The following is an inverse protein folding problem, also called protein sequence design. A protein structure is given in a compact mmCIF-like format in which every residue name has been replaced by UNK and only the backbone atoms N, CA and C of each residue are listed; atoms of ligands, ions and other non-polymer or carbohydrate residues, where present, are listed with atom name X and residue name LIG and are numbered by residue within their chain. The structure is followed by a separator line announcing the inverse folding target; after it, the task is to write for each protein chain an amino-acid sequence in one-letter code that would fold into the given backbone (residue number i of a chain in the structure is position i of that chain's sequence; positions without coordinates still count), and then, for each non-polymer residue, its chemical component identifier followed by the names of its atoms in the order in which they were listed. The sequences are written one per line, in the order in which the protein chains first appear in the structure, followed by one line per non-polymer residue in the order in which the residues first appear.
data_IF_802058374559
#
_entry.id   IF_802058374559
#
_cell.length_a   1.000
_cell.length_b   1.000
_cell.length_c   1.000
_cell.angle_alpha   90.00
_cell.angle_beta   90.00
_cell.angle_gamma   90.00
#
_symmetry.space_group_name_H-M   'P 1'
#
loop_
_entity.id
_entity.type
_entity.pdbx_description
1 polymer ?
#
# COMPACT_ATOMS: atom_id res chain seq x y z
N UNK A 1 -27.89 -14.61 -21.15
CA UNK A 1 -27.89 -14.04 -19.75
C UNK A 1 -27.12 -12.44 -19.75
N UNK A 2 -28.11 -11.83 -18.74
CA UNK A 2 -27.53 -9.98 -19.44
C UNK A 2 -26.68 -9.68 -18.12
N UNK A 3 -25.82 -8.80 -18.42
CA UNK A 3 -24.71 -7.98 -18.26
C UNK A 3 -25.38 -6.81 -17.14
N UNK A 4 -25.00 -7.01 -16.09
CA UNK A 4 -25.54 -6.28 -14.83
C UNK A 4 -25.34 -4.86 -15.83
N UNK A 5 -26.19 -3.96 -14.88
CA UNK A 5 -26.38 -2.59 -15.46
C UNK A 5 -25.06 -2.23 -15.04
N UNK A 6 -24.23 -1.05 -15.43
CA UNK A 6 -22.96 -0.24 -14.80
C UNK A 6 -23.79 0.65 -13.72
N UNK A 7 -24.93 1.21 -13.95
CA UNK A 7 -25.47 1.78 -12.91
C UNK A 7 -25.93 0.82 -11.17
N UNK A 8 -26.25 0.01 -11.34
CA UNK A 8 -26.81 -1.00 -10.78
C UNK A 8 -25.27 -1.31 -9.85
N UNK A 9 -24.46 -1.63 -10.58
CA UNK A 9 -23.36 -1.88 -9.58
C UNK A 9 -22.53 -0.69 -9.37
N UNK A 10 -23.20 0.29 -9.44
CA UNK A 10 -22.49 2.08 -8.82
C UNK A 10 -23.10 1.98 -7.73
N UNK A 11 -24.46 1.80 -7.81
CA UNK A 11 -25.79 1.95 -6.75
C UNK A 11 -25.14 1.28 -5.60
N UNK A 12 -24.69 0.05 -5.63
CA UNK A 12 -24.46 -1.31 -4.33
C UNK A 12 -23.08 -0.95 -4.26
N UNK A 13 -21.64 -0.28 -4.87
CA UNK A 13 -21.08 -0.40 -4.36
C UNK A 13 -20.99 1.41 -3.47
N UNK A 14 -21.66 2.28 -4.18
CA UNK A 14 -21.86 3.45 -2.98
C UNK A 14 -22.84 3.26 -2.19
N UNK A 15 -23.49 2.21 -1.80
CA UNK A 15 -24.82 1.87 -0.74
C UNK A 15 -23.84 1.29 0.64
N UNK A 16 -22.73 0.17 -0.15
CA UNK A 16 -21.54 0.13 0.81
C UNK A 16 -20.62 0.71 1.52
N UNK A 17 -20.39 1.35 0.40
CA UNK A 17 -18.67 2.45 1.07
C UNK A 17 -19.86 3.86 1.78
N UNK A 18 -21.01 3.85 1.52
CA UNK A 18 -21.81 4.46 2.63
C UNK A 18 -22.16 4.75 4.06
N UNK A 19 -22.19 3.65 3.76
CA UNK A 19 -21.95 2.60 5.59
C UNK A 19 -20.90 2.42 5.79
N UNK A 20 -19.77 1.68 5.28
CA UNK A 20 -18.52 1.67 5.70
C UNK A 20 -17.79 2.88 6.67
N UNK A 21 -18.42 4.28 5.84
CA UNK A 21 -17.67 5.27 6.63
C UNK A 21 -18.29 5.85 7.49
N UNK A 22 -19.56 5.29 8.03
CA UNK A 22 -19.51 5.51 9.50
C UNK A 22 -18.96 4.64 10.67
N UNK A 23 -17.89 3.77 10.55
CA UNK A 23 -17.52 3.03 11.49
C UNK A 23 -15.86 3.87 11.57
N UNK A 24 -15.78 5.20 12.20
CA UNK A 24 -14.83 5.74 12.42
C UNK A 24 -14.55 6.70 13.53
N UNK A 25 -13.12 6.35 14.33
CA UNK A 25 -13.76 7.16 15.36
C UNK A 25 -13.52 8.78 15.16
N UNK A 26 -13.69 9.26 13.99
CA UNK A 26 -13.36 10.50 14.18
C UNK A 26 -14.77 10.66 12.85
N UNK A 27 -15.83 10.64 13.18
CA UNK A 27 -17.02 11.37 12.61
C UNK A 27 -16.99 12.85 12.16
N UNK A 28 -17.10 12.89 11.10
CA UNK A 28 -16.82 14.73 10.47
C UNK A 28 -15.63 15.03 10.27
N UNK A 29 -14.55 14.02 10.57
CA UNK A 29 -12.90 14.52 10.31
C UNK A 29 -12.54 12.89 9.62
N UNK A 30 -12.86 13.00 8.42
CA UNK A 30 -12.25 11.79 7.77
C UNK A 30 -12.65 9.95 8.88
N UNK A 31 -11.86 9.26 7.93
CA UNK A 31 -12.01 7.74 8.94
C UNK A 31 -10.68 7.42 9.12
N UNK A 32 -11.28 6.90 10.44
CA UNK A 32 -9.90 6.69 11.71
C UNK A 32 -10.13 5.17 12.11
N UNK A 33 -10.02 4.05 11.38
CA UNK A 33 -10.34 2.44 11.55
C UNK A 33 -9.07 1.78 12.07
N UNK A 34 -8.54 2.04 12.82
CA UNK A 34 -7.12 1.45 13.48
C UNK A 34 -7.71 -0.13 13.60
N UNK A 35 -6.54 -0.59 13.63
CA UNK A 35 -7.52 -2.29 13.82
C UNK A 35 -6.86 -2.79 14.91
N UNK A 36 -8.13 -4.02 14.99
CA UNK A 36 -8.28 -4.48 16.76
C UNK A 36 -8.93 -3.33 17.21
N UNK A 37 -9.63 -1.86 16.61
CA UNK A 37 -10.68 -1.58 17.61
C UNK A 37 -11.96 -1.96 17.65
N UNK A 38 -12.83 -1.39 18.20
CA UNK A 38 -14.52 -1.02 18.12
C UNK A 38 -14.41 -0.75 16.85
N UNK A 39 -14.28 0.47 15.96
CA UNK A 39 -14.52 0.97 15.01
C UNK A 39 -14.52 -0.48 13.85
N UNK A 40 -13.09 -1.29 13.48
CA UNK A 40 -12.78 -2.38 12.80
C UNK A 40 -13.70 -3.40 13.01
N UNK A 41 -14.07 -3.46 14.21
CA UNK A 41 -15.11 -4.81 14.59
C UNK A 41 -16.43 -4.61 13.82
N UNK A 42 -16.87 -3.67 14.02
CA UNK A 42 -17.98 -3.01 13.49
C UNK A 42 -18.34 -3.03 11.94
N UNK A 43 -16.67 -1.96 11.77
CA UNK A 43 -16.78 -3.16 9.67
C UNK A 43 -16.37 -4.08 9.35
N UNK A 44 -16.15 -4.89 10.38
CA UNK A 44 -15.57 -6.50 9.82
C UNK A 44 -17.04 -7.10 9.91
N UNK A 45 -17.89 -6.76 11.22
CA UNK A 45 -19.57 -7.65 11.40
C UNK A 45 -20.06 -7.09 10.02
N UNK A 46 -20.11 -6.01 9.61
CA UNK A 46 -20.81 -5.12 8.65
C UNK A 46 -20.18 -6.11 7.15
N UNK A 47 -19.35 -6.31 7.18
CA UNK A 47 -18.55 -6.79 5.86
C UNK A 47 -19.07 -8.51 5.59
N UNK A 48 -18.64 -9.07 6.80
CA UNK A 48 -19.65 -10.63 6.73
C UNK A 48 -21.20 -11.06 6.47
N UNK A 49 -21.67 -9.95 7.09
CA UNK A 49 -23.11 -9.36 6.15
C UNK A 49 -23.65 -9.69 4.91
N UNK A 50 -22.38 -8.48 4.41
CA UNK A 50 -22.41 -8.30 2.57
C UNK A 50 -22.01 -9.20 2.10
N UNK A 51 -21.23 -10.11 2.09
CA UNK A 51 -20.26 -10.97 2.00
C UNK A 51 -21.77 -12.50 2.12
N UNK A 52 -21.85 -12.41 3.11
CA UNK A 52 -22.93 -13.98 3.18
C UNK A 52 -24.01 -13.30 2.33
N UNK A 53 -25.06 -12.12 2.14
CA UNK A 53 -25.84 -11.59 1.13
C UNK A 53 -25.20 -12.33 -0.44
N UNK A 54 -24.23 -11.89 -0.54
CA UNK A 54 -23.70 -12.21 -1.78
C UNK A 54 -23.39 -13.50 -2.19
N UNK A 55 -24.15 -14.48 -1.14
CA UNK A 55 -23.92 -16.03 -0.95
C UNK A 55 -22.27 -16.34 -0.90
N UNK A 56 -21.80 -15.94 -0.56
CA UNK A 56 -19.94 -16.57 0.47
C UNK A 56 -20.64 -17.06 1.57
N UNK A 57 -19.64 -18.09 1.82
CA UNK A 57 -19.52 -18.55 3.24
C UNK A 57 -17.90 -17.87 3.80
N UNK A 58 -18.83 -17.58 4.90
CA UNK A 58 -17.74 -16.21 5.46
C UNK A 58 -17.30 -16.85 6.91
N UNK A 59 -16.09 -16.68 6.71
CA UNK A 59 -14.79 -16.44 8.31
C UNK A 59 -14.09 -15.42 8.34
N UNK A 60 -13.58 -15.35 9.84
CA UNK A 60 -12.66 -14.23 10.16
C UNK A 60 -11.54 -15.24 10.94
N UNK A 61 -9.78 -15.52 9.73
CA UNK A 61 -9.40 -15.97 10.39
C UNK A 61 -8.31 -14.87 11.42
N UNK A 62 -7.15 -16.25 12.28
CA UNK A 62 -6.71 -16.10 13.75
C UNK A 62 -5.75 -14.26 13.52
N UNK A 63 -5.65 -13.97 12.14
CA UNK A 63 -5.14 -12.53 12.01
C UNK A 63 -6.05 -10.89 11.90
N UNK A 64 -7.47 -11.92 12.43
CA UNK A 64 -8.71 -10.32 11.49
C UNK A 64 -8.93 -10.62 10.58
N UNK A 65 -8.32 -11.09 9.63
CA UNK A 65 -8.88 -10.80 7.77
C UNK A 65 -10.36 -11.51 8.13
N UNK A 66 -11.48 -10.54 7.05
CA UNK A 66 -12.34 -11.36 6.66
C UNK A 66 -12.45 -12.10 5.74
N UNK A 67 -12.55 -13.27 5.56
CA UNK A 67 -12.96 -14.42 4.11
C UNK A 67 -13.97 -14.83 3.89
N UNK A 68 -14.45 -14.44 2.69
CA UNK A 68 -15.57 -15.05 1.99
C UNK A 68 -15.06 -16.14 0.71
N UNK A 69 -16.11 -17.45 0.96
CA UNK A 69 -15.89 -18.15 -0.10
C UNK A 69 -17.02 -18.30 -0.99
N UNK A 70 -17.12 -17.88 -2.13
CA UNK A 70 -17.76 -18.75 -3.28
C UNK A 70 -16.85 -20.16 -4.13
N UNK A 71 -18.14 -20.89 -3.48
CA UNK A 71 -17.56 -22.54 -3.84
C UNK A 71 -17.08 -22.85 -5.29
N UNK A 72 -16.48 -23.52 -6.18
CA UNK A 72 -16.04 -23.51 -7.19
C UNK A 72 -16.37 -25.48 -7.07
N UNK A 73 -16.50 -25.53 -8.45
CA UNK A 73 -16.82 -27.35 -8.64
C UNK A 73 -15.59 -28.25 -8.35
N UNK A 74 -14.57 -27.69 -7.93
CA UNK A 74 -13.48 -28.49 -7.89
C UNK A 74 -12.40 -27.64 -7.07
N UNK A 75 -12.69 -27.37 -4.99
CA UNK A 75 -12.56 -27.01 -4.45
C UNK A 75 -10.72 -26.79 -4.05
N UNK A 76 -10.08 -28.58 -4.67
CA UNK A 76 -8.90 -28.61 -4.36
C UNK A 76 -7.93 -27.72 -5.38
N UNK A 77 -8.58 -26.99 -6.59
CA UNK A 77 -7.57 -26.55 -7.35
C UNK A 77 -7.44 -24.71 -6.63
N UNK A 78 -6.46 -24.31 -6.88
CA UNK A 78 -5.56 -23.15 -6.19
C UNK A 78 -7.25 -21.73 -6.61
N UNK A 79 -7.19 -21.44 -5.93
CA UNK A 79 -8.24 -20.54 -5.57
C UNK A 79 -7.45 -19.14 -6.36
N UNK A 80 -8.27 -18.54 -7.28
CA UNK A 80 -8.62 -17.14 -7.34
C UNK A 80 -9.05 -16.14 -5.57
N UNK A 81 -8.35 -15.04 -5.54
CA UNK A 81 -8.47 -14.22 -4.73
C UNK A 81 -8.49 -12.70 -4.97
N UNK A 82 -9.32 -12.35 -4.62
CA UNK A 82 -9.35 -10.54 -4.96
C UNK A 82 -9.82 -10.27 -3.29
N UNK A 83 -9.18 -8.79 -2.74
CA UNK A 83 -9.18 -7.86 -1.98
C UNK A 83 -8.72 -6.99 -1.80
N UNK A 84 -8.13 -6.39 -0.37
CA UNK A 84 -7.60 -5.34 -0.47
C UNK A 84 -7.77 -5.29 1.62
N UNK A 85 -7.49 -4.00 2.00
CA UNK A 85 -7.46 -3.72 3.90
C UNK A 85 -8.98 -2.95 4.22
N UNK A 86 -9.20 -3.44 5.28
CA UNK A 86 -10.40 -2.71 5.59
C UNK A 86 -9.88 -1.55 6.25
N UNK A 87 -8.71 -1.42 7.47
CA UNK A 87 -8.57 -0.93 8.33
C UNK A 87 -7.89 0.89 7.21
N UNK A 88 -7.73 1.80 8.03
CA UNK A 88 -7.45 3.35 7.75
C UNK A 88 -6.37 3.74 8.40
N UNK A 89 -5.50 4.75 7.83
CA UNK A 89 -4.66 5.83 9.00
C UNK A 89 -5.62 6.38 9.55
N UNK A 90 -5.04 7.35 10.48
CA UNK A 90 -6.02 8.19 11.25
C UNK A 90 -6.37 9.39 10.55
N UNK A 91 -6.83 9.89 10.58
CA UNK A 91 -7.79 11.26 9.66
C UNK A 91 -8.02 10.58 8.24
N UNK A 92 -7.92 9.42 7.72
CA UNK A 92 -7.77 9.45 6.53
C UNK A 92 -9.11 9.46 5.55
N UNK A 93 -9.00 8.80 4.23
CA UNK A 93 -10.24 8.91 3.02
C UNK A 93 -11.01 8.11 3.72
N UNK A 94 -12.04 7.93 3.10
CA UNK A 94 -13.91 7.11 3.06
C UNK A 94 -12.81 5.44 2.06
N UNK A 95 -12.42 5.47 1.12
CA UNK A 95 -11.87 4.62 0.11
C UNK A 95 -10.76 3.85 0.36
N UNK A 96 -9.44 4.23 0.45
CA UNK A 96 -8.13 3.65 1.00
C UNK A 96 -8.70 2.12 1.27
N UNK A 97 -7.95 1.00 0.49
CA UNK A 97 -8.09 0.15 1.08
C UNK A 97 -9.49 -0.64 0.98
N UNK A 98 -10.71 0.01 1.90
CA UNK A 98 -11.91 -1.04 2.20
C UNK A 98 -12.50 -0.90 0.61
N UNK A 99 -12.71 0.30 -0.32
CA UNK A 99 -13.32 0.57 -1.99
C UNK A 99 -12.79 -1.41 -2.60
N UNK A 100 -11.65 -1.30 -2.49
CA UNK A 100 -10.88 -2.75 -2.79
C UNK A 100 -11.93 -4.06 -2.61
N UNK A 101 -12.07 -3.78 -1.11
CA UNK A 101 -12.79 -5.21 -0.50
C UNK A 101 -14.37 -4.75 -0.54
N UNK A 102 -14.70 -3.80 -1.14
CA UNK A 102 -16.24 -3.98 -1.48
C UNK A 102 -16.74 -4.04 -2.93
N UNK A 103 -15.81 -3.81 -3.66
CA UNK A 103 -15.31 -3.72 -5.20
C UNK A 103 -15.39 -5.61 -5.30
N UNK A 104 -14.62 -6.30 -4.45
CA UNK A 104 -14.36 -7.72 -4.16
C UNK A 104 -15.39 -7.96 -3.90
N UNK A 105 -16.38 -8.05 -3.17
CA UNK A 105 -17.49 -8.37 -2.91
C UNK A 105 -18.56 -8.30 -4.26
N UNK A 106 -18.52 -6.93 -5.02
CA UNK A 106 -19.41 -6.50 -5.73
C UNK A 106 -19.22 -7.58 -6.95
N UNK A 107 -17.79 -7.92 -7.19
CA UNK A 107 -17.17 -8.68 -7.93
C UNK A 107 -18.01 -10.23 -7.73
N UNK A 108 -18.14 -11.01 -6.93
CA UNK A 108 -18.66 -12.03 -6.28
C UNK A 108 -20.00 -11.83 -6.37
N UNK A 109 -21.09 -10.97 -6.76
CA UNK A 109 -22.65 -10.15 -7.16
C UNK A 109 -22.75 -10.77 -8.27
N UNK A 110 -21.65 -9.90 -9.10
CA UNK A 110 -21.93 -10.15 -10.81
C UNK A 110 -21.78 -11.10 -10.77
N UNK A 111 -20.84 -12.17 -10.85
CA UNK A 111 -20.62 -13.50 -10.83
C UNK A 111 -21.92 -14.34 -10.51
N UNK A 112 -22.60 -14.18 -9.43
CA UNK A 112 -23.79 -14.83 -9.09
C UNK A 112 -25.20 -14.44 -9.99
N UNK A 113 -25.57 -13.56 -9.89
CA UNK A 113 -26.19 -12.58 -10.86
C UNK A 113 -26.10 -12.94 -12.40
N UNK A 114 -25.06 -13.29 -12.77
CA UNK A 114 -24.99 -13.93 -14.17
C UNK A 114 -25.13 -15.36 -14.05
N UNK A 115 -25.14 -15.85 -13.15
CA UNK A 115 -25.61 -17.54 -13.11
C UNK A 115 -24.39 -17.95 -13.23
N UNK A 116 -23.05 -17.52 -13.15
CA UNK A 116 -21.79 -17.80 -13.51
C UNK A 116 -21.11 -18.97 -11.95
N UNK A 117 -20.58 -20.50 -12.60
CA UNK A 117 -20.25 -20.94 -11.52
C UNK A 117 -19.07 -21.82 -11.84
N UNK A 118 -18.09 -21.39 -10.70
CA UNK A 118 -16.52 -21.19 -11.33
C UNK A 118 -16.41 -22.43 -11.02
N UNK A 119 -14.93 -22.76 -11.50
CA UNK A 119 -14.63 -24.62 -11.46
C UNK A 119 -13.60 -24.25 -10.22
N UNK A 120 -12.81 -23.35 -10.15
CA UNK A 120 -12.09 -22.98 -8.60
C UNK A 120 -12.96 -22.06 -7.71
N UNK A 121 -12.71 -22.24 -5.97
CA UNK A 121 -12.86 -21.17 -5.73
C UNK A 121 -12.70 -19.86 -5.80
N UNK A 122 -13.37 -19.02 -5.85
CA UNK A 122 -13.15 -17.48 -5.67
C UNK A 122 -13.28 -17.17 -4.10
N UNK A 123 -11.87 -16.47 -3.67
CA UNK A 123 -11.87 -15.92 -2.19
C UNK A 123 -12.10 -14.13 -2.34
N UNK A 124 -13.07 -14.03 -1.14
CA UNK A 124 -13.10 -12.42 -1.57
C UNK A 124 -12.33 -12.68 -0.13
N UNK A 125 -11.20 -10.84 0.34
CA UNK A 125 -10.72 -10.98 1.19
C UNK A 125 -10.59 -9.72 1.88
N UNK A 126 -10.70 -9.08 3.32
CA UNK A 126 -10.53 -8.20 3.83
C UNK A 126 -9.09 -8.00 4.94
N UNK A 127 -8.02 -7.54 4.39
CA UNK A 127 -6.83 -7.83 5.21
C UNK A 127 -7.09 -6.80 6.36
N UNK A 128 -6.46 -7.02 7.42
CA UNK A 128 -6.35 -6.51 8.69
C UNK A 128 -4.88 -5.91 8.78
N UNK A 129 -4.83 -4.26 9.26
CA UNK A 129 -3.61 -3.35 9.38
C UNK A 129 -2.57 -3.95 8.09
N UNK A 130 -3.23 -3.42 7.10
CA UNK A 130 -2.59 -2.79 5.99
C UNK A 130 -1.41 -1.85 6.54
N UNK A 131 -2.04 -0.68 6.56
CA UNK A 131 -1.53 0.68 6.88
C UNK A 131 -0.58 0.59 8.17
N UNK A 132 -0.23 -0.19 9.02
CA UNK A 132 0.60 -0.23 10.16
C UNK A 132 0.00 0.99 11.10
N UNK A 133 -0.39 2.15 10.97
CA UNK A 133 -0.33 2.93 11.56
C UNK A 133 -0.51 3.18 12.95
N UNK A 134 -1.06 2.02 13.86
CA UNK A 134 -1.19 1.39 15.35
C UNK A 134 0.24 1.20 15.86
N UNK A 135 0.51 0.22 15.41
CA UNK A 135 1.91 -0.67 15.37
C UNK A 135 3.58 -0.46 14.99
N UNK A 136 3.46 0.67 13.85
CA UNK A 136 4.11 0.56 13.41
C UNK A 136 5.02 0.20 12.47
N UNK A 137 4.29 -1.31 11.82
CA UNK A 137 4.70 -2.14 11.16
C UNK A 137 3.33 -2.71 10.13
N UNK A 138 3.17 -2.35 8.82
CA UNK A 138 2.11 -2.52 8.21
C UNK A 138 1.78 -4.46 7.45
N UNK A 139 1.09 -4.41 6.45
CA UNK A 139 0.65 -5.99 5.78
C UNK A 139 0.79 -7.11 6.67
N UNK A 140 0.31 -6.66 8.09
CA UNK A 140 -0.12 -7.44 9.37
C UNK A 140 -1.02 -8.87 8.77
N UNK A 141 -2.01 -8.69 7.74
CA UNK A 141 -2.83 -10.00 7.47
C UNK A 141 -2.41 -10.47 6.68
N UNK A 142 -1.88 -9.83 5.71
CA UNK A 142 -1.73 -10.30 4.06
C UNK A 142 -0.50 -11.01 4.35
N UNK A 143 0.76 -10.63 5.59
CA UNK A 143 1.37 -11.21 5.95
C UNK A 143 1.30 -12.64 6.45
N UNK A 144 0.46 -12.83 7.80
CA UNK A 144 0.11 -13.81 8.74
C UNK A 144 -0.52 -14.50 7.75
N UNK A 145 -0.95 -14.66 6.27
CA UNK A 145 -1.92 -15.41 5.80
C UNK A 145 -0.51 -16.36 4.98
N UNK A 146 0.46 -15.13 4.60
CA UNK A 146 1.68 -16.21 4.20
C UNK A 146 2.75 -16.83 5.48
N UNK A 147 1.83 -16.63 6.37
CA UNK A 147 2.92 -17.46 7.43
C UNK A 147 3.81 -16.21 7.72
N UNK A 148 4.20 -15.47 7.27
CA UNK A 148 5.54 -14.30 8.13
C UNK A 148 5.11 -13.33 9.25
N UNK A 149 4.03 -13.83 10.11
CA UNK A 149 3.83 -13.22 11.54
C UNK A 149 3.98 -14.16 12.53
N UNK A 150 4.23 -14.22 13.50
CA UNK A 150 4.32 -15.36 14.68
C UNK A 150 3.82 -14.73 15.71
N UNK A 151 3.79 -15.45 16.57
CA UNK A 151 3.51 -15.14 18.25
C UNK A 151 4.74 -13.92 18.77
N UNK A 152 5.94 -13.91 18.75
CA UNK A 152 6.74 -13.37 18.98
C UNK A 152 7.01 -11.77 17.99
N UNK A 153 6.48 -11.77 16.82
CA UNK A 153 6.03 -10.32 16.41
C UNK A 153 4.97 -10.07 16.81
N UNK A 154 3.89 -10.58 17.49
CA UNK A 154 2.51 -9.88 17.92
C UNK A 154 3.47 -9.30 19.62
N UNK A 155 4.14 -9.84 19.96
CA UNK A 155 4.53 -9.20 21.34
C UNK A 155 5.06 -8.21 21.30
N UNK A 156 6.31 -8.16 19.90
CA UNK A 156 7.51 -7.13 19.70
C UNK A 156 6.63 -6.14 19.72
N UNK A 157 5.59 -5.73 18.16
CA UNK A 157 5.16 -4.46 17.85
C UNK A 157 4.18 -3.84 18.77
N UNK A 158 4.24 -2.41 19.00
CA UNK A 158 3.28 -2.18 20.44
C UNK A 158 2.99 -0.43 19.71
N UNK A 159 1.92 -0.33 19.96
CA UNK A 159 1.17 0.99 20.04
C UNK A 159 1.77 2.17 20.91
N UNK A 160 1.69 3.47 20.74
CA UNK A 160 2.06 4.82 21.62
C UNK A 160 1.90 4.42 23.61
N UNK A 161 0.61 3.77 23.16
CA UNK A 161 0.59 3.46 24.41
C UNK A 161 1.23 2.17 25.19
N UNK A 162 2.18 1.53 24.45
CA UNK A 162 2.81 -0.06 24.91
C UNK A 162 1.89 -0.81 25.03
N UNK A 163 0.52 -0.71 24.47
CA UNK A 163 -0.20 -2.16 23.94
C UNK A 163 0.48 -2.69 22.77
N UNK A 164 0.56 -4.00 22.72
CA UNK A 164 1.22 -5.09 21.89
C UNK A 164 0.07 -5.16 20.74
N UNK A 165 0.57 -5.75 19.87
CA UNK A 165 -0.42 -6.52 18.76
C UNK A 165 -1.35 -8.04 19.56
N UNK A 166 -0.34 -8.66 20.25
CA UNK A 166 -0.68 -9.60 21.13
C UNK A 166 -1.75 -9.20 21.84
N UNK A 167 -1.79 -8.28 23.10
CA UNK A 167 -2.83 -7.54 23.84
C UNK A 167 -3.86 -6.94 23.11
N UNK A 168 -3.76 -6.54 21.96
CA UNK A 168 -4.77 -6.09 21.42
C UNK A 168 -5.81 -7.01 20.22
N UNK A 169 -5.28 -8.11 20.07
CA UNK A 169 -5.67 -9.34 19.51
C UNK A 169 -6.85 -9.32 20.50
N UNK A 170 -6.38 -10.06 21.79
CA UNK A 170 -6.95 -10.79 22.85
C UNK A 170 -7.88 -9.75 23.14
N UNK A 171 -7.98 -8.23 23.21
CA UNK A 171 -9.13 -7.49 23.49
C UNK A 171 -10.12 -7.39 22.41
N UNK A 172 -9.53 -7.93 21.34
CA UNK A 172 -10.57 -7.43 20.23
C UNK A 172 -11.52 -9.34 19.82
N UNK A 173 -11.19 -9.93 20.57
CA UNK A 173 -11.22 -11.32 20.94
C UNK A 173 -10.59 -12.59 20.23
N UNK A 174 -9.56 -12.34 19.31
CA UNK A 174 -8.85 -13.65 18.77
C UNK A 174 -7.73 -13.67 19.89
N UNK A 175 -7.50 -15.31 19.44
CA UNK A 175 -6.34 -15.76 19.86
C UNK A 175 -5.19 -15.65 19.35
N UNK A 176 -4.38 -14.95 19.78
CA UNK A 176 -2.94 -14.36 19.24
C UNK A 176 -2.06 -15.77 19.80
N UNK A 177 -2.48 -17.01 20.20
CA UNK A 177 -1.30 -17.92 20.34
C UNK A 177 -1.64 -19.02 18.94
N UNK A 178 -2.48 -18.74 18.12
CA UNK A 178 -3.09 -19.29 17.20
C UNK A 178 -3.16 -18.59 16.26
N UNK A 179 -1.93 -17.46 16.01
CA UNK A 179 -1.73 -16.77 14.47
C UNK A 179 -1.20 -17.30 13.55
N UNK A 180 -0.48 -18.19 13.78
CA UNK A 180 0.06 -18.96 12.60
C UNK A 180 -1.07 -19.89 11.65
N UNK A 181 -2.04 -20.46 12.49
CA UNK A 181 -3.12 -20.75 11.85
C UNK A 181 -3.81 -20.25 10.68
N UNK A 182 -3.56 -18.60 10.55
CA UNK A 182 -3.81 -17.96 10.01
C UNK A 182 -3.13 -17.97 8.54
N UNK A 183 -2.17 -18.87 8.08
CA UNK A 183 -1.50 -19.54 6.96
C UNK A 183 -1.96 -20.27 6.03
N UNK A 184 -2.15 -19.75 5.25
CA UNK A 184 -2.85 -20.59 3.83
C UNK A 184 -2.25 -21.80 3.68
N UNK A 185 -2.27 -23.01 3.31
CA UNK A 185 -1.68 -23.84 2.72
C UNK A 185 -0.77 -23.29 1.26
N UNK A 186 0.60 -23.71 1.12
CA UNK A 186 1.35 -23.43 0.39
C UNK A 186 0.32 -23.56 -1.21
N UNK A 187 0.50 -22.82 -2.01
CA UNK A 187 -0.28 -23.00 -3.14
C UNK A 187 -1.43 -23.21 -3.67
N UNK A 188 -2.28 -23.01 -2.37
CA UNK A 188 -3.83 -22.93 -2.47
C UNK A 188 -4.27 -21.79 -2.87
N UNK A 189 -3.40 -20.39 -3.12
CA UNK A 189 -3.99 -19.35 -3.13
C UNK A 189 -2.80 -19.43 -5.10
N UNK A 190 -4.03 -19.69 -6.45
CA UNK A 190 -3.33 -19.12 -7.47
C UNK A 190 -3.02 -18.29 -8.12
N UNK A 191 -3.94 -16.86 -7.66
CA UNK A 191 -3.68 -15.88 -8.28
C UNK A 191 -4.36 -14.97 -7.25
N UNK A 192 -3.82 -13.23 -7.14
CA UNK A 192 -4.56 -12.61 -6.27
C UNK A 192 -4.83 -11.25 -7.06
N UNK A 193 -5.80 -10.61 -7.24
CA UNK A 193 -6.61 -9.53 -7.60
C UNK A 193 -6.76 -8.75 -6.36
N UNK A 194 -6.00 -7.04 -6.49
CA UNK A 194 -6.25 -5.75 -5.70
C UNK A 194 -7.06 -4.61 -6.46
N UNK A 195 -7.95 -4.32 -6.29
CA UNK A 195 -8.78 -3.46 -6.51
C UNK A 195 -7.90 -1.75 -5.75
N UNK A 196 -7.61 -0.46 -5.62
CA UNK A 196 -7.41 0.26 -4.82
C UNK A 196 -7.70 1.97 -5.41
N UNK A 197 -8.00 2.76 -4.89
CA UNK A 197 -7.51 3.95 -5.42
C UNK A 197 -6.37 4.60 -5.90
N UNK A 198 -5.74 5.46 -6.80
CA UNK A 198 -4.20 5.60 -7.07
C UNK A 198 -3.69 6.32 -6.42
N UNK A 199 -3.78 6.81 -5.07
CA UNK A 199 -3.39 7.61 -3.92
C UNK A 199 -2.58 8.81 -4.80
N UNK A 200 -2.41 9.05 -5.77
CA UNK A 200 -1.74 9.78 -6.73
C UNK A 200 -2.54 10.85 -7.88
N UNK A 201 -1.77 12.06 -8.70
CA UNK A 201 -2.95 13.05 -9.43
C UNK A 201 -2.57 12.32 -10.82
N UNK A 202 -2.14 11.33 -11.26
CA UNK A 202 -1.79 10.90 -12.66
C UNK A 202 -3.00 11.11 -13.35
N UNK A 203 -3.99 9.88 -12.80
CA UNK A 203 -5.10 9.48 -13.58
C UNK A 203 -6.26 10.46 -13.57
N UNK A 204 -6.33 10.86 -12.32
CA UNK A 204 -7.35 12.44 -12.70
C UNK A 204 -6.79 13.74 -13.63
N UNK A 205 -5.47 13.77 -13.63
CA UNK A 205 -4.98 15.05 -14.14
C UNK A 205 -4.89 14.45 -15.58
N UNK A 206 -5.07 12.91 -15.99
CA UNK A 206 -4.90 12.79 -17.14
C UNK A 206 -6.41 12.25 -17.89
N UNK A 207 -7.33 12.51 -17.10
CA UNK A 207 -8.83 12.09 -17.23
C UNK A 207 -8.98 10.63 -17.82
N UNK A 208 -8.08 9.70 -17.14
CA UNK A 208 -7.67 8.23 -17.24
C UNK A 208 -8.68 7.68 -16.16
N UNK A 209 -9.85 6.62 -16.84
CA UNK A 209 -10.50 6.08 -15.99
C UNK A 209 -9.60 4.95 -14.90
N UNK A 210 -8.79 4.22 -15.95
CA UNK A 210 -8.84 2.79 -15.67
C UNK A 210 -6.69 2.92 -15.10
N UNK A 211 -6.32 2.30 -14.00
CA UNK A 211 -4.89 2.13 -13.96
C UNK A 211 -4.81 0.65 -14.02
N UNK A 212 -3.56 0.42 -14.93
CA UNK A 212 -3.36 -1.23 -15.02
C UNK A 212 -1.93 -1.04 -14.30
N UNK A 213 -1.84 -1.88 -13.09
CA UNK A 213 -0.78 -1.18 -12.25
C UNK A 213 0.03 -2.51 -13.02
N UNK A 214 1.85 -2.22 -13.42
CA UNK A 214 2.41 -2.92 -14.34
C UNK A 214 3.70 -3.26 -12.99
N UNK A 215 3.46 -2.32 -11.72
CA UNK A 215 4.70 -2.83 -10.78
C UNK A 215 4.28 -1.84 -9.42
N UNK A 216 4.71 -2.57 -8.49
CA UNK A 216 4.94 -2.04 -7.26
C UNK A 216 6.60 -1.40 -6.85
N UNK A 217 6.32 -0.46 -6.71
CA UNK A 217 7.90 0.18 -6.54
C UNK A 217 8.56 -0.26 -5.84
N UNK A 218 9.58 -0.53 -5.42
CA UNK A 218 11.08 -0.85 -4.41
C UNK A 218 11.22 0.23 -3.71
N UNK A 219 11.83 0.60 -2.51
CA UNK A 219 11.60 1.50 -1.57
C UNK A 219 13.14 1.56 -1.16
N UNK A 220 13.92 2.59 -0.93
CA UNK A 220 14.95 2.20 -0.03
C UNK A 220 15.38 3.70 0.53
N UNK A 221 15.47 3.69 2.05
CA UNK A 221 15.31 5.14 3.08
C UNK A 221 16.51 5.22 3.49
N UNK A 222 16.78 6.00 3.85
CA UNK A 222 18.21 6.36 4.81
C UNK A 222 18.21 7.70 5.52
N UNK A 223 18.89 7.67 6.72
CA UNK A 223 18.63 8.44 7.81
C UNK A 223 20.58 8.82 7.63
N UNK A 224 20.86 10.14 6.87
CA UNK A 224 22.02 10.26 6.65
C UNK A 224 22.64 11.25 7.97
N UNK A 225 23.77 11.07 8.28
CA UNK A 225 23.99 12.05 9.23
C UNK A 225 25.99 12.68 8.87
N UNK A 226 25.81 13.88 9.07
CA UNK A 226 27.39 14.68 8.27
C UNK A 226 27.52 15.26 9.69
N UNK A 227 29.17 14.42 10.14
CA UNK A 227 29.57 15.38 11.43
C UNK A 227 30.88 15.78 10.82
N UNK A 228 30.83 17.24 11.45
CA UNK A 228 31.73 18.36 11.16
C UNK A 228 32.26 18.98 12.43
N UNK A 229 32.17 20.21 12.97
CA UNK A 229 32.86 20.83 13.76
C UNK A 229 32.38 22.45 14.41
N UNK A 230 31.43 22.62 15.50
CA UNK A 230 30.65 23.82 15.53
C UNK A 230 32.17 24.99 16.01
N UNK A 231 32.20 25.85 14.71
CA UNK A 231 33.01 26.98 15.36
C UNK A 231 31.77 28.56 15.32
N UNK A 232 32.61 29.48 15.41
CA UNK A 232 31.81 30.83 15.32
C UNK A 232 32.07 30.92 14.14
N UNK A 233 30.57 31.53 13.84
CA UNK A 233 30.29 31.97 12.19
C UNK A 233 30.78 33.09 11.79
N UNK A 234 31.53 34.24 12.83
CA UNK A 234 31.99 35.63 12.45
C UNK A 234 33.30 35.70 12.40
N UNK A 235 33.90 34.87 13.21
CA UNK A 235 35.53 34.50 13.66
C UNK A 235 36.00 33.48 12.94
N UNK A 236 35.41 32.34 12.22
CA UNK A 236 35.95 31.27 11.90
C UNK A 236 36.12 31.39 10.18
N UNK A 237 37.70 31.68 9.96
CA UNK A 237 37.70 31.76 8.27
C UNK A 237 36.66 30.52 7.34
N UNK A 238 36.64 30.36 6.22
CA UNK A 238 36.05 29.14 5.30
C UNK A 238 36.61 28.28 4.96
N UNK A 239 37.61 28.49 4.83
CA UNK A 239 38.96 27.39 4.82
C UNK A 239 39.25 26.73 5.66
N UNK A 240 39.00 27.02 7.15
CA UNK A 240 39.17 26.46 8.64
C UNK A 240 38.11 25.73 8.90
N UNK A 241 36.73 25.75 7.90
CA UNK A 241 35.71 25.29 8.44
C UNK A 241 35.59 23.92 8.30
N UNK A 242 34.93 23.28 9.57
CA UNK A 242 34.45 22.03 9.05
C UNK A 242 32.91 21.66 9.26
N UNK A 243 32.31 22.60 7.92
CA UNK A 243 30.68 22.71 7.62
C UNK A 243 30.03 21.77 7.84
N UNK A 244 28.97 21.05 8.66
CA UNK A 244 28.57 19.97 8.34
C UNK A 244 27.65 20.04 7.31
N UNK A 245 26.63 20.87 7.42
CA UNK A 245 25.16 22.17 6.58
C UNK A 245 26.01 22.23 4.98
N UNK A 246 26.96 23.01 4.42
CA UNK A 246 27.94 22.91 3.24
C UNK A 246 28.13 21.86 3.05
N UNK A 247 28.91 21.03 3.32
CA UNK A 247 29.21 19.16 2.67
C UNK A 247 27.64 18.98 2.38
N UNK A 248 26.39 18.43 3.47
CA UNK A 248 25.71 17.54 3.16
C UNK A 248 24.65 18.80 2.05
N UNK A 249 24.76 19.83 2.09
CA UNK A 249 23.61 20.71 0.58
C UNK A 249 24.41 20.48 -0.46
N UNK A 250 25.67 20.33 -0.63
CA UNK A 250 25.89 19.96 -1.87
C UNK A 250 25.52 18.69 -2.09
N UNK A 251 25.11 17.25 -1.14
CA UNK A 251 25.00 16.17 -1.58
C UNK A 251 23.12 16.39 -1.94
N UNK A 252 22.45 17.10 -1.29
CA UNK A 252 21.38 16.69 -1.27
C UNK A 252 20.40 17.48 -2.40
N UNK A 253 21.38 18.93 -2.89
CA UNK A 253 21.15 19.54 -3.89
C UNK A 253 21.30 18.56 -5.39
N UNK A 254 21.88 17.65 -5.51
CA UNK A 254 22.03 16.65 -6.36
C UNK A 254 21.06 15.63 -6.01
N UNK A 255 20.42 15.12 -5.58
CA UNK A 255 19.40 13.79 -5.39
C UNK A 255 18.58 13.85 -6.12
N UNK A 256 17.85 15.09 -6.38
CA UNK A 256 16.40 15.40 -6.75
C UNK A 256 16.74 14.93 -8.64
N UNK A 257 18.13 15.54 -8.94
CA UNK A 257 18.71 15.65 -10.37
C UNK A 257 18.57 13.73 -10.91
N UNK A 258 19.44 13.14 -9.94
CA UNK A 258 19.92 11.88 -10.20
C UNK A 258 18.43 11.12 -10.69
N UNK A 259 17.25 11.32 -9.17
CA UNK A 259 16.22 10.57 -10.15
C UNK A 259 15.72 11.07 -11.36
N UNK A 260 15.97 12.16 -11.93
CA UNK A 260 15.07 12.87 -12.90
C UNK A 260 16.12 12.31 -14.57
N UNK A 261 16.94 12.34 -13.72
CA UNK A 261 17.96 11.73 -15.31
C UNK A 261 17.19 10.12 -15.71
N UNK A 262 16.57 9.36 -14.66
CA UNK A 262 16.56 7.98 -15.11
C UNK A 262 15.37 7.99 -15.59
N UNK A 263 14.43 9.12 -16.30
CA UNK A 263 13.27 9.56 -17.23
C UNK A 263 12.13 8.37 -17.16
N UNK A 264 12.36 7.28 -15.95
CA UNK A 264 11.20 6.28 -16.01
C UNK A 264 9.98 5.96 -14.43
N UNK A 265 10.22 7.70 -14.26
CA UNK A 265 9.42 7.70 -12.67
C UNK A 265 9.97 7.10 -11.41
N UNK A 266 11.37 7.02 -11.48
CA UNK A 266 12.10 6.84 -10.64
C UNK A 266 12.24 8.13 -9.70
N UNK A 267 11.96 8.49 -8.76
CA UNK A 267 11.38 9.58 -7.46
C UNK A 267 12.83 9.49 -6.69
N UNK A 268 12.91 10.28 -5.67
CA UNK A 268 14.31 10.25 -4.39
C UNK A 268 13.82 11.58 -3.99
N UNK A 269 13.72 11.76 -2.16
CA UNK A 269 12.95 12.92 -1.83
C UNK A 269 14.11 12.95 -0.33
N UNK A 270 14.16 14.32 -0.43
CA UNK A 270 14.73 14.78 1.30
C UNK A 270 13.61 15.18 2.30
N UNK A 271 12.71 14.43 2.78
CA UNK A 271 11.84 14.65 3.83
C UNK A 271 11.65 15.62 5.08
N UNK A 272 13.24 15.36 5.55
CA UNK A 272 13.33 16.06 6.70
C UNK A 272 14.87 16.55 6.77
N UNK A 273 15.45 17.45 7.41
CA UNK A 273 16.47 18.40 7.33
C UNK A 273 16.40 18.74 8.86
N UNK A 274 17.40 18.42 9.46
CA UNK A 274 18.21 18.98 11.07
C UNK A 274 19.43 19.35 11.05
N UNK A 275 20.21 20.47 11.99
CA UNK A 275 21.32 21.24 11.85
C UNK A 275 21.39 21.49 13.82
N UNK A 276 22.53 20.88 13.77
CA UNK A 276 22.90 20.90 15.18
C UNK A 276 24.22 21.57 15.40
N UNK A 277 24.15 22.84 16.39
CA UNK A 277 23.58 23.12 17.17
C UNK A 277 22.25 24.35 17.11
N UNK A 278 22.06 24.60 15.88
CA UNK A 278 20.85 24.89 14.63
C UNK A 278 20.90 26.83 15.23
N UNK A 279 22.00 27.62 15.60
CA UNK A 279 22.22 29.19 15.82
C UNK A 279 22.95 29.35 14.63
N UNK A 280 22.15 30.45 14.55
CA UNK A 280 22.44 31.39 13.65
C UNK A 280 24.01 32.18 13.04
N UNK A 281 24.69 32.23 14.47
CA UNK A 281 25.69 32.34 14.96
C UNK A 281 26.84 31.49 14.85
N UNK A 282 26.52 30.56 14.74
CA UNK A 282 27.40 29.09 14.68
C UNK A 282 27.17 28.06 13.44
N UNK A 283 29.03 27.93 13.05
CA UNK A 283 29.05 26.61 11.91
C UNK A 283 28.22 25.39 12.48
N UNK A 284 27.58 24.84 11.74
CA UNK A 284 26.87 23.87 12.09
C UNK A 284 28.05 22.40 12.50
N UNK A 285 27.79 21.64 13.22
CA UNK A 285 28.62 20.75 13.82
C UNK A 285 28.08 19.25 13.37
N UNK A 286 26.61 19.50 12.83
CA UNK A 286 26.14 18.33 12.76
C UNK A 286 24.86 18.33 11.72
N UNK A 287 24.61 17.46 10.76
CA UNK A 287 23.04 17.69 9.68
C UNK A 287 23.31 16.43 9.50
N UNK A 288 21.88 16.29 9.82
CA UNK A 288 20.92 14.95 9.34
C UNK A 288 19.30 15.33 8.69
N UNK A 289 19.71 14.20 7.60
CA UNK A 289 18.81 14.57 6.63
C UNK A 289 18.22 13.24 6.39
N UNK A 290 17.23 12.78 5.85
CA UNK A 290 16.28 11.42 5.42
C UNK A 290 16.56 11.47 3.54
N UNK A 291 16.61 10.34 3.12
CA UNK A 291 16.39 10.31 2.31
C UNK A 291 15.58 8.48 1.14
N UNK A 292 14.47 9.05 0.60
CA UNK A 292 13.50 8.26 0.28
C UNK A 292 13.79 8.04 -1.18
N UNK A 293 14.13 6.84 -1.53
CA UNK A 293 13.89 6.21 -3.05
C UNK A 293 12.93 5.19 -3.86
N UNK A 294 12.69 5.61 -4.87
CA UNK A 294 11.45 4.55 -5.09
C UNK A 294 11.73 4.42 -6.66
N UNK A 295 11.66 3.28 -7.04
CA UNK A 295 11.98 2.95 -8.54
C UNK A 295 11.25 1.44 -8.99
N UNK A 296 10.41 1.25 -9.89
CA UNK A 296 10.48 -0.12 -10.89
C UNK A 296 11.58 -1.01 -11.13
N UNK A 297 13.07 -0.36 -10.69
CA UNK A 297 14.16 -0.70 -11.11
C UNK A 297 15.01 -0.69 -9.70
N UNK A 298 15.21 -1.86 -9.17
CA UNK A 298 16.49 -1.94 -8.15
C UNK A 298 18.01 -1.25 -8.87
N UNK A 299 18.50 -1.47 -9.94
CA UNK A 299 19.79 -0.98 -10.58
C UNK A 299 19.36 0.79 -10.11
N UNK A 300 18.24 1.08 -10.27
CA UNK A 300 17.98 2.86 -10.57
C UNK A 300 18.48 3.27 -8.56
N UNK A 301 17.29 2.20 -7.96
CA UNK A 301 17.45 2.91 -6.42
C UNK A 301 19.16 3.04 -6.25
N UNK A 302 19.69 1.38 -6.47
CA UNK A 302 21.21 0.97 -5.68
C UNK A 302 22.29 1.99 -6.66
N UNK A 303 21.81 2.92 -7.82
CA UNK A 303 22.84 3.85 -8.85
C UNK A 303 22.38 5.07 -7.34
N UNK A 304 21.30 5.85 -7.67
CA UNK A 304 21.34 6.85 -6.96
C UNK A 304 21.80 6.90 -5.43
N UNK A 305 21.82 5.82 -4.52
CA UNK A 305 22.28 5.26 -3.50
C UNK A 305 24.00 5.02 -3.32
N UNK A 306 24.63 4.73 -4.32
CA UNK A 306 25.56 4.90 -4.44
C UNK A 306 26.47 6.52 -4.88
N UNK A 307 25.44 6.86 -5.51
CA UNK A 307 25.82 8.40 -5.94
C UNK A 307 25.94 9.26 -4.86
N UNK A 308 24.97 8.98 -4.13
CA UNK A 308 25.08 9.40 -2.60
C UNK A 308 26.18 9.08 -1.64
N UNK A 309 26.48 8.11 -1.65
CA UNK A 309 27.78 7.43 -1.13
C UNK A 309 29.16 8.35 -1.85
N UNK A 310 29.40 8.15 -2.98
CA UNK A 310 30.30 8.59 -3.50
C UNK A 310 30.44 10.29 -3.51
N UNK A 311 29.43 11.21 -3.33
CA UNK A 311 29.61 12.45 -2.90
C UNK A 311 29.39 12.60 -1.91
N UNK A 312 29.07 12.16 -0.04
CA UNK A 312 29.57 12.15 0.77
C UNK A 312 30.57 11.86 0.86
N UNK A 313 31.27 11.11 0.24
CA UNK A 313 32.92 10.97 0.62
C UNK A 313 33.68 11.88 -0.17
N UNK A 314 33.46 12.39 -1.42
CA UNK A 314 33.88 13.45 -1.99
C UNK A 314 33.81 14.64 -1.00
N UNK A 315 32.52 15.14 -0.53
CA UNK A 315 32.55 16.44 0.38
C UNK A 315 33.18 16.55 1.80
N UNK A 316 32.30 14.86 2.25
CA UNK A 316 32.69 15.42 3.93
C UNK A 316 34.12 15.46 3.90
N UNK A 317 35.03 14.55 3.59
CA UNK A 317 36.31 13.94 3.82
C UNK A 317 37.30 15.14 2.94
N UNK A 318 36.98 15.85 1.53
CA UNK A 318 37.46 17.09 1.39
C UNK A 318 37.24 17.88 2.67
N UNK A 319 36.16 18.22 3.06
CA UNK A 319 35.78 19.23 4.57
C UNK A 319 37.03 18.66 5.75
N UNK A 320 37.38 17.34 5.57
CA UNK A 320 38.00 16.58 7.17
C UNK A 320 36.91 15.87 8.23
N UNK A 321 35.71 15.90 7.82
CA UNK A 321 34.62 15.43 8.62
C UNK A 321 34.59 13.96 8.29
N UNK A 322 33.79 13.57 8.99
CA UNK A 322 33.10 12.11 8.95
C UNK A 322 31.50 12.22 8.19
N UNK A 323 31.25 10.73 8.06
CA UNK A 323 29.32 10.79 8.02
C UNK A 323 29.06 9.47 8.42
N UNK A 324 27.96 9.25 9.00
CA UNK A 324 27.05 8.11 8.75
C UNK A 324 25.75 7.69 7.88
N UNK A 325 25.53 6.42 7.46
CA UNK A 325 24.10 6.48 6.79
C UNK A 325 23.03 5.06 7.50
N UNK A 326 22.73 5.01 8.30
CA UNK A 326 21.43 4.36 8.81
C UNK A 326 20.48 3.98 7.72
N UNK A 327 20.81 2.94 7.14
CA UNK A 327 19.25 2.23 6.53
C UNK A 327 18.05 1.89 6.92
N UNK A 328 17.33 2.78 7.39
CA UNK A 328 15.74 2.43 7.86
C UNK A 328 14.56 1.74 7.14
N UNK A 329 14.67 1.31 5.73
CA UNK A 329 13.83 0.19 5.22
C UNK A 329 14.57 0.18 3.69
N UNK A 330 14.18 -1.10 3.02
CA UNK A 330 15.03 -1.34 2.16
C UNK A 330 13.74 -2.80 1.68
N UNK A 331 12.86 -2.35 0.11
CA UNK A 331 11.73 -3.45 0.08
C UNK A 331 11.89 -3.21 -1.77
N UNK A 332 12.32 -4.35 -2.07
CA UNK A 332 12.20 -4.72 -3.59
C UNK A 332 11.09 -4.92 -4.14
N UNK A 333 11.34 -4.35 -5.51
CA UNK A 333 10.08 -4.15 -6.37
C UNK A 333 9.49 -5.00 -7.30
N UNK A 334 7.92 -5.09 -6.88
CA UNK A 334 7.41 -6.28 -7.15
C UNK A 334 6.54 -5.72 -8.67
N UNK A 335 7.26 -6.56 -9.64
CA UNK A 335 6.22 -6.89 -11.37
C UNK A 335 5.07 -7.43 -11.12
N UNK A 336 4.14 -7.30 -11.70
CA UNK A 336 2.79 -7.74 -11.91
C UNK A 336 2.57 -8.67 -13.13
N UNK A 337 1.68 -9.48 -12.57
CA UNK A 337 1.66 -10.67 -13.89
C UNK A 337 1.05 -9.72 -15.24
N UNK A 338 1.95 -9.75 -16.05
CA UNK A 338 1.68 -9.41 -17.62
C UNK A 338 1.01 -10.15 -18.29
N UNK A 339 0.49 -11.52 -18.10
CA UNK A 339 -0.67 -12.08 -18.72
C UNK A 339 -1.90 -11.64 -18.22
N UNK A 340 -1.91 -11.25 -17.38
CA UNK A 340 -3.46 -10.77 -16.33
C UNK A 340 -3.99 -9.35 -16.57
N UNK A 341 -2.53 -8.57 -16.94
CA UNK A 341 -2.56 -7.00 -17.37
C UNK A 341 -3.35 -7.48 -19.00
N UNK A 342 -2.48 -7.92 -19.52
CA UNK A 342 -3.63 -7.90 -21.28
C UNK A 342 -4.47 -8.06 -21.37
N UNK A 343 -5.06 -9.09 -20.48
CA UNK A 343 -6.27 -9.01 -20.31
C UNK A 343 -7.04 -8.17 -19.97
N UNK A 344 -6.85 -7.85 -18.37
CA UNK A 344 -7.51 -6.61 -18.58
C UNK A 344 -7.28 -5.11 -19.42
N UNK A 345 -6.43 -5.12 -20.37
CA UNK A 345 -6.02 -4.13 -20.97
C UNK A 345 -7.14 -4.69 -22.35
N UNK A 346 -7.16 -5.58 -22.89
CA UNK A 346 -8.39 -6.03 -23.85
C UNK A 346 -9.54 -5.64 -23.44
N UNK A 347 -10.23 -6.15 -22.33
CA UNK A 347 -11.04 -5.48 -21.91
C UNK A 347 -11.76 -4.21 -21.78
N UNK A 348 -10.64 -3.35 -21.03
CA UNK A 348 -10.61 -1.93 -21.27
C UNK A 348 -10.98 -1.30 -22.60
N UNK A 349 -10.10 -1.95 -23.22
CA UNK A 349 -10.62 -1.35 -25.03
C UNK A 349 -11.71 -1.72 -25.47
N UNK A 350 -12.37 -3.31 -25.17
CA UNK A 350 -13.44 -3.88 -25.54
C UNK A 350 -14.65 -2.86 -25.23
N UNK A 351 -14.70 -2.29 -23.93
CA UNK A 351 -15.48 -1.75 -22.98
C UNK A 351 -15.36 -0.20 -23.79
N UNK A 352 -14.62 -0.10 -24.48
CA UNK A 352 -14.59 1.58 -24.38
C UNK A 352 -13.93 2.43 -23.55
N UNK A 353 -13.36 1.96 -22.79
CA UNK A 353 -12.84 2.84 -21.52
C UNK A 353 -11.49 3.48 -21.26
N UNK A 354 -11.01 4.35 -21.40
CA UNK A 354 -9.61 5.07 -21.13
C UNK A 354 -9.14 4.38 -19.96
N UNK A 355 -7.73 3.82 -20.32
CA UNK A 355 -6.82 3.33 -19.52
C UNK A 355 -5.70 3.43 -19.62
N UNK A 356 -4.41 3.66 -18.48
CA UNK A 356 -2.76 3.62 -18.63
C UNK A 356 -2.29 2.43 -18.29
N UNK A 357 -1.35 1.87 -18.62
CA UNK A 357 -0.10 1.66 -17.57
C UNK A 357 0.46 2.11 -16.69
N UNK A 358 0.81 1.99 -15.34
CA UNK A 358 1.56 2.94 -14.06
C UNK A 358 1.97 2.06 -12.90
N UNK A 359 3.40 2.57 -12.32
CA UNK A 359 3.45 1.95 -10.98
C UNK A 359 2.77 2.71 -10.31
N UNK A 360 2.34 1.82 -9.03
CA UNK A 360 2.18 1.96 -7.95
C UNK A 360 3.56 2.72 -6.91
N UNK A 361 3.33 3.85 -6.46
CA UNK A 361 4.44 4.60 -5.75
C UNK A 361 4.03 3.89 -4.42
N UNK A 362 2.64 3.26 -3.66
CA UNK A 362 2.90 3.37 -2.53
C UNK A 362 2.76 1.73 -2.70
N UNK A 363 2.80 1.00 -1.03
CA UNK A 363 2.95 -0.31 -0.85
C UNK A 363 1.46 -1.00 -0.28
N UNK A 364 1.16 -2.32 -1.00
CA UNK A 364 -0.17 -2.35 -0.66
C UNK A 364 -0.04 -3.90 -0.34
N UNK A 365 -1.28 -4.30 -0.09
CA UNK A 365 -1.23 -5.72 -0.03
C UNK A 365 -0.48 -7.18 -0.69
N UNK A 366 -0.90 -6.58 -2.07
CA UNK A 366 -0.48 -6.76 -3.33
C UNK A 366 0.87 -6.89 -2.94
N UNK A 367 1.92 -5.93 -2.64
CA UNK A 367 3.33 -6.25 -2.55
C UNK A 367 3.83 -7.20 -1.62
N UNK A 368 2.75 -7.68 -0.66
CA UNK A 368 3.49 -8.90 0.31
C UNK A 368 3.21 -9.94 -0.65
N UNK A 369 1.74 -10.35 -1.46
CA UNK A 369 1.41 -11.12 -1.91
C UNK A 369 2.08 -11.73 -3.38
N UNK A 370 2.52 -10.51 -4.08
CA UNK A 370 2.85 -10.47 -5.04
C UNK A 370 4.15 -10.99 -5.05
N UNK A 371 5.24 -10.58 -3.89
CA UNK A 371 6.16 -11.57 -4.12
C UNK A 371 6.19 -12.71 -4.65
N UNK A 372 5.30 -13.71 -3.74
CA UNK A 372 4.77 -15.43 -4.30
C UNK A 372 3.66 -15.48 -4.95
N UNK A 373 3.00 -14.87 -4.93
CA UNK A 373 1.62 -14.94 -5.88
C UNK A 373 1.73 -14.81 -6.73
N UNK A 374 1.44 -15.10 -8.37
CA UNK A 374 1.10 -13.77 -9.56
C UNK A 374 -0.03 -13.35 -8.74
N UNK A 375 0.25 -11.86 -9.13
CA UNK A 375 -0.75 -10.59 -8.57
C UNK A 375 -0.90 -9.81 -9.57
N UNK A 376 -2.11 -8.94 -9.81
CA UNK A 376 -2.58 -7.96 -10.52
C UNK A 376 -3.12 -6.76 -9.33
N UNK A 377 -3.03 -5.65 -9.77
CA UNK A 377 -3.83 -4.56 -9.42
C UNK A 377 -4.49 -3.58 -10.44
N UNK A 378 -5.54 -2.73 -10.44
CA UNK A 378 -5.81 -1.79 -10.95
C UNK A 378 -6.11 -0.90 -10.12
N UNK A 379 -6.17 0.09 -10.38
CA UNK A 379 -6.19 1.79 -10.27
C UNK A 379 -7.58 2.35 -10.65
N UNK A 380 -8.01 3.31 -9.42
CA UNK A 380 -9.26 4.46 -9.96
C UNK A 380 -8.85 5.46 -9.75
N UNK A 381 -8.68 7.13 -10.22
CA UNK A 381 -8.74 7.98 -10.01
C UNK A 381 -8.86 8.44 -8.47
N UNK A 382 -7.75 9.19 -7.76
CA UNK A 382 -7.64 9.87 -6.79
C UNK A 382 -8.20 11.50 -7.05
N UNK A 383 -9.14 11.98 -6.95
CA UNK A 383 -9.22 13.60 -6.90
C UNK A 383 -8.53 14.20 -6.56
N UNK A 384 -7.76 15.32 -7.57
CA UNK A 384 -6.27 15.97 -7.05
C UNK A 384 -5.28 15.05 -6.81
N UNK A 385 -5.30 13.65 -7.06
CA UNK A 385 -4.35 13.00 -6.15
C UNK A 385 -4.44 12.54 -4.47
N UNK A 386 -5.42 13.07 -4.10
CA UNK A 386 -5.65 13.02 -2.57
C UNK A 386 -5.81 11.83 -2.40
N UNK A 387 -5.11 11.28 -1.10
CA UNK A 387 -5.10 10.18 -0.06
C UNK A 387 -4.98 10.51 0.95
N UNK A 388 -5.43 9.36 1.81
CA UNK A 388 -4.64 9.86 3.37
C UNK A 388 -4.95 11.08 4.22
N UNK A 389 -6.07 11.93 3.98
CA UNK A 389 -6.70 12.58 4.43
C UNK A 389 -8.46 12.76 4.04
N UNK A 390 -9.05 13.72 4.65
CA UNK A 390 -10.93 13.56 5.42
C UNK A 390 -11.26 13.86 3.55
N UNK A 391 -10.19 14.61 2.65
CA UNK A 391 -10.60 15.17 1.83
C UNK A 391 -10.52 14.16 0.16
N UNK A 392 -10.14 13.11 0.65
CA UNK A 392 -10.01 11.64 -0.22
C UNK A 392 -11.18 11.60 -1.22
N UNK A 393 -11.37 11.83 -2.49
CA UNK A 393 -12.30 11.67 -2.97
C UNK A 393 -12.17 10.81 -4.40
N UNK A 394 -13.17 9.49 -4.73
CA UNK A 394 -13.38 8.88 -6.30
C UNK A 394 -14.65 9.05 -5.77
N UNK A 395 -15.11 8.88 -7.29
CA UNK A 395 -16.32 8.78 -7.79
C UNK A 395 -16.88 7.07 -7.94
N UNK A 396 -18.14 6.82 -7.19
CA UNK A 396 -18.42 5.50 -7.23
C UNK A 396 -18.60 4.56 -8.43
N UNK A 397 -18.76 5.50 -9.91
CA UNK A 397 -18.63 5.34 -11.68
C UNK A 397 -17.39 4.54 -11.95
N UNK A 398 -16.32 5.27 -11.23
CA UNK A 398 -15.08 4.63 -11.88
C UNK A 398 -14.60 3.47 -10.81
N UNK A 399 -15.22 3.27 -9.35
CA UNK A 399 -15.18 1.87 -9.00
C UNK A 399 -15.88 0.85 -9.54
N UNK A 400 -17.07 1.31 -9.67
CA UNK A 400 -17.89 0.13 -10.98
C UNK A 400 -17.29 -0.35 -12.14
N UNK A 401 -16.80 1.14 -12.95
CA UNK A 401 -15.93 0.53 -14.35
C UNK A 401 -14.70 -0.37 -13.53
N UNK A 402 -14.15 -0.27 -12.69
CA UNK A 402 -12.81 -1.25 -12.84
C UNK A 402 -13.36 -2.37 -11.65
N UNK A 403 -14.91 -2.58 -11.31
CA UNK A 403 -14.94 -3.48 -10.35
C UNK A 403 -14.96 -4.09 -11.97
N UNK A 404 -16.09 -3.74 -12.61
CA UNK A 404 -16.49 -4.86 -14.07
C UNK A 404 -15.40 -5.48 -14.84
N UNK A 405 -14.12 -4.54 -15.21
CA UNK A 405 -12.73 -4.87 -15.62
C UNK A 405 -12.09 -6.21 -15.26
N UNK A 406 -11.67 -6.22 -13.55
CA UNK A 406 -11.34 -7.10 -12.18
C UNK A 406 -12.46 -8.24 -12.08
N UNK A 407 -13.88 -8.41 -12.60
CA UNK A 407 -14.79 -9.54 -12.46
C UNK A 407 -14.72 -10.27 -13.56
N UNK A 408 -14.48 -9.34 -14.93
CA UNK A 408 -13.87 -9.92 -16.24
C UNK A 408 -12.64 -11.04 -16.06
N UNK A 409 -11.74 -10.09 -15.40
CA UNK A 409 -10.26 -11.18 -15.24
C UNK A 409 -10.90 -12.14 -14.71
N UNK A 410 -11.76 -11.91 -13.11
CA UNK A 410 -11.58 -13.19 -12.33
C UNK A 410 -12.40 -14.21 -12.95
N UNK A 411 -13.44 -13.89 -13.99
CA UNK A 411 -13.86 -15.05 -14.49
C UNK A 411 -13.82 -15.83 -15.62
N UNK A 412 -12.34 -15.27 -16.19
CA UNK A 412 -11.56 -15.75 -17.38
C UNK A 412 -10.87 -16.98 -16.41
N UNK A 413 -10.39 -16.00 -14.85
CA UNK A 413 -9.35 -17.33 -14.00
C UNK A 413 -9.99 -18.00 -13.37
N UNK A 414 -11.27 -17.61 -13.25
CA UNK A 414 -12.06 -19.14 -12.40
C UNK A 414 -12.88 -20.22 -13.56
N UNK A 415 -12.60 -20.14 -14.75
CA UNK A 415 -13.05 -20.87 -15.80
C UNK A 415 -11.90 -21.88 -16.41
N UNK A 416 -10.96 -21.84 -15.86
CA UNK A 416 -9.83 -22.23 -15.75
C UNK A 416 -9.37 -23.77 -15.41
#
# INVERSE_FOLDING_TARGET
MGTVAIEEVTGRIAENLECLKRFTATPGDGCTRLPFTKEARDAVNYLREVMTEAGLEVHEDEAGNVIGILKGENPDLPCVMMGSHYDSVVNGGDFDGIAGVVCAIEAARQLKDEGFTPKRNFAIVGFCDEEGMRFGTGYFGSGAMLGHRDVEYCKHYKDTDGISIYDAMKGYGLDPEKIEDAKWPEGSIGKFLELHIEQGPVLDAKNIEIGLVDCIVGIQRYMVTVNGRADHAGTTPMDMRLDAVDAATKVISKIPDWAREKADGTVATIGYINTIPGGMNIVAEKCEFTVDIRSKSNDNINDIANRIRAALDREVKAMGGSYDIDTKLVIEPVMLDEGMLDIMEEDCKARGYSYMRLPSGAGHDALEIGQVIPTVMIFVPSKDGRSHCPVEFTKYSEFAKASVVMTGLAKKLLAE
#
